data_IF_984554865314
#
_entry.id   IF_984554865314
#
_cell.length_a   1.000
_cell.length_b   1.000
_cell.length_c   1.000
_cell.angle_alpha   90.00
_cell.angle_beta   90.00
_cell.angle_gamma   90.00
#
_symmetry.space_group_name_H-M   'P 1'
#
loop_
_entity.id
_entity.type
_entity.pdbx_description
1 polymer ?
#
# COMPACT_ATOMS: atom_id res chain seq x y z
N UNK A 1 -19.28 4.51 -18.27
CA UNK A 1 -18.80 3.78 -17.26
C UNK A 1 -19.76 2.52 -17.55
N UNK A 2 -19.66 1.39 -17.56
CA UNK A 2 -20.08 0.37 -17.61
C UNK A 2 -19.40 -0.62 -16.95
N UNK A 3 -20.83 -0.87 -16.39
CA UNK A 3 -20.65 -2.38 -14.91
C UNK A 3 -20.70 -3.43 -16.15
N UNK A 4 -19.71 -4.69 -16.40
CA UNK A 4 -20.24 -5.84 -17.24
C UNK A 4 -20.09 -6.73 -16.38
N UNK A 5 -21.39 -7.56 -15.97
CA UNK A 5 -22.39 -8.23 -15.06
C UNK A 5 -22.79 -9.70 -16.01
N UNK A 6 -22.99 -9.69 -17.54
CA UNK A 6 -23.39 -10.61 -18.59
C UNK A 6 -22.45 -10.88 -19.44
N UNK A 7 -22.33 -12.26 -20.37
CA UNK A 7 -21.60 -12.86 -21.10
C UNK A 7 -21.58 -11.66 -22.47
N UNK A 8 -22.79 -11.25 -22.72
CA UNK A 8 -23.38 -10.45 -23.71
C UNK A 8 -22.22 -8.98 -23.73
N UNK A 9 -22.94 -8.43 -22.59
CA UNK A 9 -21.66 -7.57 -22.34
C UNK A 9 -20.43 -7.61 -22.36
N UNK A 10 -19.75 -8.89 -22.00
CA UNK A 10 -18.07 -9.05 -22.19
C UNK A 10 -17.62 -8.81 -23.49
N UNK A 11 -18.64 -9.92 -24.73
CA UNK A 11 -18.40 -10.01 -25.91
C UNK A 11 -18.36 -8.81 -26.53
N UNK A 12 -19.10 -7.79 -26.37
CA UNK A 12 -19.17 -6.51 -27.04
C UNK A 12 -18.02 -5.81 -26.32
N UNK A 13 -17.79 -5.63 -25.03
CA UNK A 13 -16.32 -4.99 -24.83
C UNK A 13 -15.59 -5.27 -25.29
N UNK A 14 -15.25 -6.83 -25.59
CA UNK A 14 -13.97 -7.21 -25.96
C UNK A 14 -13.99 -6.81 -27.68
N UNK A 15 -14.90 -7.46 -28.34
CA UNK A 15 -14.83 -6.82 -29.66
C UNK A 15 -15.11 -4.87 -29.86
N UNK A 16 -15.09 -4.63 -28.99
CA UNK A 16 -14.69 -3.11 -28.96
C UNK A 16 -13.26 -2.46 -28.65
N UNK A 17 -13.13 -3.38 -27.45
CA UNK A 17 -11.38 -3.09 -27.08
C UNK A 17 -10.54 -3.70 -28.27
N UNK A 18 -10.73 -4.78 -29.02
CA UNK A 18 -10.01 -5.26 -30.25
C UNK A 18 -10.00 -4.57 -31.77
N UNK A 19 -10.78 -3.19 -31.46
CA UNK A 19 -10.50 -3.02 -32.89
C UNK A 19 -9.70 -1.02 -31.99
N UNK A 20 -9.62 -0.91 -31.00
CA UNK A 20 -8.32 -0.19 -30.54
C UNK A 20 -6.59 0.13 -30.64
N UNK A 21 -6.38 1.15 -30.39
CA UNK A 21 -4.30 0.43 -30.70
C UNK A 21 -3.83 0.30 -29.08
N UNK A 22 -4.46 0.85 -27.91
CA UNK A 22 -4.63 0.62 -26.88
C UNK A 22 -5.47 0.76 -26.35
N UNK A 23 -5.32 0.16 -24.76
CA UNK A 23 -5.90 0.21 -23.80
C UNK A 23 -5.68 0.37 -22.40
N UNK A 24 -5.89 0.97 -21.37
CA UNK A 24 -5.19 0.72 -19.78
C UNK A 24 -6.24 -0.34 -19.40
N UNK A 25 -5.56 -0.80 -18.25
CA UNK A 25 -6.23 -1.84 -17.15
C UNK A 25 -5.10 -1.65 -15.99
N UNK A 26 -6.46 -2.21 -14.82
CA UNK A 26 -5.66 -2.00 -13.62
C UNK A 26 -6.66 -3.54 -12.59
N UNK A 27 -5.72 -3.79 -11.73
CA UNK A 27 -6.55 -4.89 -11.17
C UNK A 27 -7.18 -4.43 -9.47
N UNK A 28 -7.89 -4.41 -9.18
CA UNK A 28 -8.38 -4.34 -7.61
C UNK A 28 -7.99 -5.56 -7.13
N UNK A 29 -7.51 -5.97 -6.01
CA UNK A 29 -7.42 -7.40 -5.50
C UNK A 29 -7.74 -7.62 -4.19
N UNK A 30 -7.88 -8.94 -3.53
CA UNK A 30 -8.24 -9.27 -2.46
C UNK A 30 -7.50 -10.66 -1.89
N UNK A 31 -6.81 -10.49 -0.87
CA UNK A 31 -5.84 -11.49 -0.38
C UNK A 31 -5.77 -11.78 0.78
N UNK A 32 -4.56 -12.37 1.56
CA UNK A 32 -4.31 -12.85 2.70
C UNK A 32 -3.28 -11.76 2.75
N UNK A 33 -1.97 -11.35 1.95
CA UNK A 33 -1.10 -10.34 1.67
C UNK A 33 -1.38 -9.10 0.78
N UNK A 34 -1.61 -7.99 1.01
CA UNK A 34 -1.52 -6.97 0.22
C UNK A 34 -0.39 -6.36 -0.46
N UNK A 35 -0.74 -5.90 -1.89
CA UNK A 35 0.71 -5.58 -2.20
C UNK A 35 1.32 -6.97 -2.48
N UNK A 36 0.74 -8.12 -2.66
CA UNK A 36 1.01 -9.38 -3.29
C UNK A 36 0.25 -9.77 -4.66
N UNK A 37 0.51 -9.25 -5.69
CA UNK A 37 -0.32 -9.70 -6.47
C UNK A 37 -0.44 -11.14 -7.30
N UNK A 38 0.61 -12.27 -6.97
CA UNK A 38 0.73 -13.30 -6.99
C UNK A 38 -0.33 -14.08 -6.47
N UNK A 39 -0.12 -14.11 -5.01
CA UNK A 39 -1.02 -14.49 -3.84
C UNK A 39 -2.57 -14.03 -3.94
N UNK A 40 -3.15 -12.95 -4.11
CA UNK A 40 -4.63 -12.36 -4.00
C UNK A 40 -5.40 -13.00 -5.11
N UNK A 41 -6.73 -12.68 -4.88
CA UNK A 41 -7.70 -12.95 -6.09
C UNK A 41 -7.92 -11.69 -6.59
N UNK A 42 -8.09 -11.56 -7.85
CA UNK A 42 -8.81 -10.25 -8.62
C UNK A 42 -10.29 -10.38 -7.91
N UNK A 43 -10.66 -9.31 -7.71
CA UNK A 43 -12.19 -8.60 -6.95
C UNK A 43 -12.59 -7.94 -8.16
N UNK A 44 -11.72 -7.02 -8.53
CA UNK A 44 -12.32 -6.45 -9.68
C UNK A 44 -11.43 -6.35 -11.26
N UNK A 45 -11.80 -5.96 -12.43
CA UNK A 45 -10.95 -5.54 -13.72
C UNK A 45 -11.81 -4.16 -14.25
N UNK A 46 -10.92 -3.33 -14.14
CA UNK A 46 -11.00 -1.92 -15.15
C UNK A 46 -10.23 -2.19 -16.64
N UNK A 47 -11.03 -1.19 -17.62
CA UNK A 47 -10.86 -1.34 -18.28
C UNK A 47 -11.14 0.47 -19.06
N UNK A 48 -10.09 1.46 -19.73
CA UNK A 48 -10.33 2.76 -20.50
C UNK A 48 -9.60 2.69 -21.66
N UNK A 49 -10.22 2.89 -22.70
CA UNK A 49 -9.75 3.31 -23.92
C UNK A 49 -10.53 4.88 -24.57
N UNK A 50 -10.13 5.35 -25.49
CA UNK A 50 -10.84 6.46 -26.24
C UNK A 50 -12.44 6.52 -25.84
N UNK A 51 -12.60 7.42 -25.09
CA UNK A 51 -14.25 7.50 -24.81
C UNK A 51 -14.98 6.55 -23.96
N UNK A 52 -14.46 5.01 -23.86
CA UNK A 52 -15.49 4.37 -23.04
C UNK A 52 -14.33 3.85 -22.17
N UNK A 53 -15.00 3.14 -20.65
CA UNK A 53 -14.25 2.80 -19.94
C UNK A 53 -15.32 1.73 -19.32
N UNK A 54 -15.22 0.45 -18.84
CA UNK A 54 -15.44 -0.45 -18.19
C UNK A 54 -15.55 -1.52 -16.83
N UNK A 55 -16.22 -1.94 -16.44
CA UNK A 55 -15.46 -2.53 -14.84
C UNK A 55 -15.81 -3.99 -15.03
N UNK A 56 -15.10 -4.59 -14.30
CA UNK A 56 -16.16 -6.36 -14.16
C UNK A 56 -15.95 -6.56 -13.23
N UNK A 57 -16.79 -6.88 -11.86
CA UNK A 57 -16.69 -7.22 -10.90
C UNK A 57 -16.57 -9.21 -10.96
N UNK A 58 -15.68 -9.34 -10.12
CA UNK A 58 -15.31 -10.80 -9.82
C UNK A 58 -15.87 -11.45 -8.53
N UNK A 59 -16.33 -11.40 -8.25
CA UNK A 59 -16.41 -11.73 -6.23
C UNK A 59 -17.12 -10.88 -5.62
N UNK A 60 -16.90 -9.59 -6.07
CA UNK A 60 -17.32 -8.31 -4.85
C UNK A 60 -18.31 -9.03 -3.83
N UNK A 61 -18.49 -9.10 -2.71
CA UNK A 61 -19.02 -9.24 -1.67
C UNK A 61 -20.55 -8.55 -1.34
N UNK A 62 -19.99 -7.36 -0.91
CA UNK A 62 -21.20 -6.77 -0.68
C UNK A 62 -22.27 -6.16 -2.30
N UNK A 63 -23.37 -5.65 -1.91
CA UNK A 63 -24.07 -4.50 -3.17
C UNK A 63 -23.86 -3.16 -2.38
N UNK A 64 -25.07 -2.19 -2.03
CA UNK A 64 -25.11 -0.84 -1.80
C UNK A 64 -25.39 -1.41 -0.52
N UNK A 65 -24.79 -0.17 -0.11
CA UNK A 65 -25.21 0.33 1.91
C UNK A 65 -26.33 0.27 2.03
N UNK A 66 -26.94 -0.73 2.58
CA UNK A 66 -28.98 -0.15 2.74
C UNK A 66 -29.10 0.13 4.55
N UNK A 67 -27.49 -0.08 5.20
CA UNK A 67 -28.02 0.18 6.83
C UNK A 67 -26.78 0.76 7.91
N UNK A 68 -26.50 1.56 8.37
CA UNK A 68 -25.36 1.61 9.60
C UNK A 68 -25.34 1.27 11.02
N UNK A 69 -25.36 0.01 11.48
CA UNK A 69 -25.64 -0.26 12.71
C UNK A 69 -24.97 0.71 13.88
N UNK A 70 -25.45 1.69 14.81
CA UNK A 70 -24.37 2.27 15.70
C UNK A 70 -24.02 0.89 16.91
N UNK A 71 -22.51 1.34 17.06
CA UNK A 71 -22.28 0.28 17.95
C UNK A 71 -22.80 0.68 19.18
N UNK A 72 -23.13 -0.03 20.35
CA UNK A 72 -23.76 -0.23 21.50
C UNK A 72 -23.02 0.88 22.97
N UNK A 73 -21.39 0.71 22.52
CA UNK A 73 -20.96 1.52 23.66
C UNK A 73 -20.22 2.18 23.02
N UNK A 74 -19.17 3.58 23.49
CA UNK A 74 -18.24 3.71 23.77
C UNK A 74 -18.05 5.15 22.96
N UNK A 75 -16.81 5.65 23.00
CA UNK A 75 -16.53 7.32 22.36
C UNK A 75 -16.83 7.02 20.61
N UNK A 76 -16.46 5.65 19.93
CA UNK A 76 -16.77 5.61 18.76
C UNK A 76 -18.35 6.37 17.98
N UNK A 77 -19.45 6.16 19.08
CA UNK A 77 -20.92 5.89 19.02
C UNK A 77 -20.96 8.44 18.75
N UNK A 78 -20.27 9.16 19.31
CA UNK A 78 -19.96 10.51 19.21
C UNK A 78 -19.62 10.99 18.31
N UNK A 79 -19.05 9.89 17.13
CA UNK A 79 -18.16 10.10 16.15
C UNK A 79 -19.15 10.08 14.67
N UNK A 80 -19.73 8.91 14.63
CA UNK A 80 -20.59 8.90 13.75
C UNK A 80 -22.19 9.18 13.78
N UNK A 81 -22.31 10.04 15.14
CA UNK A 81 -23.58 11.11 15.22
C UNK A 81 -23.35 12.10 14.78
N UNK A 82 -22.06 12.85 14.16
CA UNK A 82 -21.73 13.74 13.03
C UNK A 82 -21.90 13.90 11.44
N UNK A 83 -23.17 13.06 11.20
CA UNK A 83 -23.49 13.22 9.59
C UNK A 83 -23.00 13.08 8.47
N UNK A 84 -22.65 11.73 9.09
CA UNK A 84 -21.47 11.16 7.76
C UNK A 84 -22.26 11.13 6.62
N UNK A 85 -22.41 12.08 5.27
CA UNK A 85 -22.91 11.25 4.12
C UNK A 85 -22.31 10.50 3.55
N UNK A 86 -23.23 9.79 2.86
CA UNK A 86 -22.12 8.25 1.98
C UNK A 86 -21.06 8.30 1.37
N UNK A 87 -20.55 9.79 0.94
CA UNK A 87 -19.49 9.59 0.57
C UNK A 87 -18.36 10.12 1.43
N UNK A 88 -18.21 10.46 2.35
CA UNK A 88 -17.44 11.04 3.41
C UNK A 88 -16.63 9.83 4.46
N UNK A 89 -17.22 8.67 4.14
CA UNK A 89 -16.85 7.62 5.00
C UNK A 89 -15.40 6.71 4.68
N UNK A 90 -14.40 6.65 5.41
CA UNK A 90 -13.25 6.71 5.34
C UNK A 90 -13.17 4.91 5.75
N UNK A 91 -13.69 3.65 5.24
CA UNK A 91 -14.03 2.73 5.62
C UNK A 91 -12.82 1.68 6.15
N UNK A 92 -11.76 2.45 5.67
CA UNK A 92 -10.56 1.60 5.72
C UNK A 92 -9.68 1.70 7.37
N UNK A 93 -10.39 3.12 7.87
CA UNK A 93 -10.08 3.49 9.24
C UNK A 93 -10.49 2.75 10.01
N UNK A 94 -11.59 2.34 9.80
CA UNK A 94 -13.09 1.76 10.99
C UNK A 94 -13.23 0.09 10.83
N UNK A 95 -11.44 -0.23 11.42
CA UNK A 95 -11.70 -1.77 11.18
C UNK A 95 -12.46 -2.58 12.75
N UNK A 96 -12.94 -1.53 12.88
CA UNK A 96 -13.13 -2.17 14.58
C UNK A 96 -14.83 -1.65 14.92
N UNK A 97 -15.34 -1.71 13.53
CA UNK A 97 -16.82 -1.24 13.70
C UNK A 97 -17.69 -1.96 12.33
N UNK A 98 -17.39 -3.27 12.41
CA UNK A 98 -18.32 -4.45 11.11
C UNK A 98 -19.79 -3.94 11.83
N UNK A 99 -20.67 -2.65 11.30
CA UNK A 99 -21.51 -2.32 11.34
C UNK A 99 -22.07 -1.64 10.21
N UNK A 100 -21.55 -2.24 9.22
CA UNK A 100 -22.34 -1.68 8.30
C UNK A 100 -23.35 -3.41 7.10
N UNK A 101 -24.50 -2.68 6.99
CA UNK A 101 -25.08 -4.01 6.57
C UNK A 101 -25.51 -3.25 4.74
N UNK A 102 -24.98 -4.45 3.85
CA UNK A 102 -24.74 -4.49 2.85
C UNK A 102 -26.39 -4.93 2.36
N UNK A 103 -26.62 -4.53 1.18
CA UNK A 103 -27.88 -5.37 -0.15
C UNK A 103 -26.64 -7.00 -0.41
N UNK A 104 -27.32 -7.69 -0.90
CA UNK A 104 -26.45 -8.66 -1.42
C UNK A 104 -26.09 -8.00 -2.66
N UNK A 105 -24.94 -8.35 -3.51
CA UNK A 105 -24.34 -7.94 -4.53
C UNK A 105 -25.40 -8.72 -5.88
N UNK A 106 -25.13 -7.51 -7.25
CA UNK A 106 -25.41 -7.65 -7.97
C UNK A 106 -24.79 -9.77 -8.54
N UNK A 107 -25.63 -10.24 -9.51
CA UNK A 107 -24.68 -11.51 -10.40
C UNK A 107 -23.58 -11.04 -11.19
N UNK A 108 -22.63 -11.41 -10.76
CA UNK A 108 -21.65 -11.49 -11.41
C UNK A 108 -20.69 -12.66 -12.31
N UNK A 109 -20.15 -12.30 -13.10
CA UNK A 109 -19.33 -13.29 -13.98
C UNK A 109 -18.79 -14.64 -13.13
N UNK A 110 -18.08 -15.54 -13.70
CA UNK A 110 -17.44 -16.30 -13.01
C UNK A 110 -15.91 -16.17 -13.92
N UNK A 111 -14.63 -16.23 -12.88
CA UNK A 111 -13.40 -15.40 -13.43
C UNK A 111 -12.66 -16.27 -14.70
N UNK A 112 -13.11 -17.57 -14.15
CA UNK A 112 -12.44 -18.36 -15.68
C UNK A 112 -13.13 -17.86 -16.87
N UNK A 113 -14.88 -17.54 -17.10
CA UNK A 113 -15.41 -16.92 -18.21
C UNK A 113 -14.90 -16.08 -18.69
N UNK A 114 -14.82 -14.88 -17.73
CA UNK A 114 -14.27 -13.66 -17.80
C UNK A 114 -12.32 -13.62 -18.57
N UNK A 115 -12.05 -14.49 -18.18
CA UNK A 115 -10.41 -14.79 -18.83
C UNK A 115 -10.20 -15.22 -19.91
N UNK A 116 -11.11 -16.30 -20.05
CA UNK A 116 -10.94 -16.90 -21.49
C UNK A 116 -11.89 -16.21 -22.16
N UNK A 117 -12.76 -14.72 -22.05
CA UNK A 117 -12.96 -13.82 -23.03
C UNK A 117 -11.63 -12.96 -23.49
N UNK A 118 -11.17 -12.44 -22.46
CA UNK A 118 -10.08 -11.49 -22.44
C UNK A 118 -8.81 -12.04 -22.79
N UNK A 119 -8.65 -13.18 -23.21
CA UNK A 119 -7.62 -13.86 -23.40
C UNK A 119 -7.42 -13.33 -25.46
N UNK A 120 -8.08 -13.32 -26.02
CA UNK A 120 -7.26 -12.78 -27.16
C UNK A 120 -6.89 -11.18 -26.84
N UNK A 121 -7.81 -9.84 -26.18
CA UNK A 121 -7.21 -8.63 -25.51
C UNK A 121 -5.97 -8.70 -25.34
N UNK A 122 -5.62 -9.70 -24.31
CA UNK A 122 -4.28 -9.71 -23.40
C UNK A 122 -3.18 -9.90 -24.59
N UNK A 123 -3.16 -11.06 -25.29
CA UNK A 123 -2.47 -11.56 -25.75
C UNK A 123 -2.65 -11.20 -27.79
N UNK A 124 -3.06 -9.95 -27.49
CA UNK A 124 -2.84 -9.13 -29.01
C UNK A 124 -1.68 -8.53 -28.91
N UNK A 125 -1.33 -7.57 -30.23
CA UNK A 125 -0.55 -6.83 -30.61
C UNK A 125 -0.78 -5.54 -30.16
N UNK A 126 -1.97 -5.05 -29.22
CA UNK A 126 -2.24 -3.76 -28.79
C UNK A 126 -1.33 -3.26 -27.57
N UNK A 127 -1.35 -1.94 -27.76
CA UNK A 127 -0.61 -1.44 -26.33
C UNK A 127 -1.15 -1.64 -24.88
N UNK A 128 -0.94 -2.14 -23.62
CA UNK A 128 -1.21 -2.21 -22.50
C UNK A 128 -0.95 -1.38 -21.94
N UNK A 129 -1.62 -0.24 -21.53
CA UNK A 129 -1.00 0.49 -20.24
C UNK A 129 -1.90 0.37 -19.27
N UNK A 130 -0.85 0.47 -18.27
CA UNK A 130 -0.97 0.62 -16.66
C UNK A 130 -0.36 1.81 -15.92
N UNK A 131 -0.22 1.29 -14.47
CA UNK A 131 0.51 2.28 -13.47
C UNK A 131 1.03 1.33 -12.58
N UNK A 132 2.14 0.99 -12.43
CA UNK A 132 2.94 -0.21 -11.34
C UNK A 132 2.55 -1.21 -12.37
N UNK A 133 2.59 -1.56 -13.73
CA UNK A 133 1.86 -2.61 -14.42
C UNK A 133 2.06 -3.85 -13.98
N UNK A 134 3.58 -4.03 -13.49
CA UNK A 134 3.98 -5.58 -13.04
C UNK A 134 3.07 -6.15 -11.89
N UNK A 135 2.29 -5.17 -11.65
CA UNK A 135 1.73 -5.93 -10.02
C UNK A 135 0.14 -6.02 -10.93
N UNK A 136 -0.22 -5.93 -12.17
CA UNK A 136 -1.28 -6.04 -12.72
C UNK A 136 -1.51 -7.22 -13.74
N UNK A 137 -0.09 -7.12 -14.29
CA UNK A 137 0.19 -8.18 -15.34
C UNK A 137 0.15 -9.34 -14.02
N UNK A 138 1.21 -9.71 -13.26
CA UNK A 138 1.15 -10.67 -12.42
C UNK A 138 0.15 -11.11 -11.55
N UNK A 139 -0.97 -10.10 -11.21
CA UNK A 139 -2.16 -10.87 -10.83
C UNK A 139 -2.90 -11.82 -11.79
N UNK A 140 -2.90 -11.09 -12.90
CA UNK A 140 -3.69 -11.84 -13.96
C UNK A 140 -3.03 -13.09 -14.66
N UNK A 141 -1.68 -13.42 -14.45
CA UNK A 141 -0.94 -14.44 -15.45
C UNK A 141 -1.56 -15.91 -14.95
N UNK A 142 -1.91 -15.86 -13.45
CA UNK A 142 -2.31 -17.59 -12.89
C UNK A 142 -3.61 -17.34 -13.91
N UNK A 143 -4.69 -16.47 -14.03
CA UNK A 143 -5.57 -16.94 -15.23
C UNK A 143 -5.85 -17.41 -16.20
N UNK A 144 -4.14 -17.18 -16.86
CA UNK A 144 -3.90 -17.84 -18.09
C UNK A 144 -2.99 -18.55 -17.67
N UNK A 145 -2.82 -19.66 -17.61
CA UNK A 145 -2.35 -20.74 -17.25
C UNK A 145 -0.21 -20.09 -16.92
N UNK A 146 -0.33 -19.41 -15.99
CA UNK A 146 0.98 -19.47 -15.89
C UNK A 146 1.58 -18.35 -16.99
N UNK A 147 0.77 -17.78 -18.15
CA UNK A 147 1.57 -17.18 -19.40
C UNK A 147 1.11 -15.55 -19.06
N UNK A 148 2.05 -14.71 -19.08
CA UNK A 148 2.22 -13.52 -18.92
C UNK A 148 1.90 -12.60 -20.07
N UNK A 149 0.62 -11.78 -20.04
CA UNK A 149 0.29 -11.15 -21.29
C UNK A 149 1.36 -10.78 -22.23
N UNK A 150 1.12 -10.67 -23.34
CA UNK A 150 2.38 -10.15 -24.47
C UNK A 150 2.40 -8.75 -24.33
N UNK A 151 3.86 -8.52 -24.65
CA UNK A 151 3.89 -6.94 -25.06
C UNK A 151 2.81 -6.21 -26.68
N UNK A 152 2.69 -4.98 -26.79
CA UNK A 152 3.78 -4.32 -26.47
C UNK A 152 2.86 -3.43 -24.91
N UNK A 153 3.55 -2.88 -23.90
CA UNK A 153 3.24 -2.01 -22.48
C UNK A 153 3.58 -0.84 -22.72
N UNK A 154 3.29 -0.35 -21.72
CA UNK A 154 3.69 1.39 -21.58
C UNK A 154 3.26 1.35 -19.89
N UNK A 155 4.15 1.41 -19.22
CA UNK A 155 3.66 1.69 -17.39
C UNK A 155 3.92 3.58 -17.40
N UNK A 156 3.23 3.42 -17.04
CA UNK A 156 2.77 5.25 -16.51
C UNK A 156 3.76 5.54 -15.47
N UNK A 157 4.25 4.90 -14.83
CA UNK A 157 4.57 5.29 -13.50
C UNK A 157 5.79 5.37 -13.83
N UNK A 158 6.90 4.43 -14.59
CA UNK A 158 8.29 4.22 -14.43
C UNK A 158 7.86 5.81 -16.12
N UNK A 159 7.18 5.26 -17.15
CA UNK A 159 7.17 6.80 -17.91
C UNK A 159 7.20 7.77 -17.13
N UNK A 160 6.78 8.02 -16.29
CA UNK A 160 7.16 9.47 -15.28
C UNK A 160 7.97 9.40 -14.58
N UNK A 161 8.72 8.54 -13.99
CA UNK A 161 10.11 8.76 -13.74
C UNK A 161 11.33 8.74 -14.61
N UNK A 162 10.99 8.39 -16.02
CA UNK A 162 12.43 8.68 -16.94
C UNK A 162 12.35 10.34 -17.51
N UNK A 163 10.89 10.58 -17.54
CA UNK A 163 11.02 11.98 -18.01
C UNK A 163 11.82 12.94 -16.54
N UNK A 164 11.23 12.48 -15.93
CA UNK A 164 11.75 13.68 -14.44
C UNK A 164 11.93 12.60 -13.57
N UNK A 165 13.06 12.39 -12.98
CA UNK A 165 13.98 11.75 -11.99
C UNK A 165 13.69 12.53 -11.00
N UNK A 166 13.56 13.67 -10.23
CA UNK A 166 13.63 14.84 -9.59
C UNK A 166 12.49 14.23 -8.60
N UNK A 167 11.47 14.40 -9.16
CA UNK A 167 10.37 13.18 -8.32
C UNK A 167 10.39 11.85 -8.30
N UNK A 168 11.37 10.71 -8.31
CA UNK A 168 11.63 9.94 -7.56
C UNK A 168 10.39 9.11 -6.77
N UNK A 169 10.35 9.54 -5.82
CA UNK A 169 9.58 9.87 -4.54
C UNK A 169 8.01 9.80 -4.51
N UNK A 170 7.57 10.22 -5.59
CA UNK A 170 6.11 10.99 -5.97
C UNK A 170 5.89 10.29 -7.27
N UNK A 171 5.74 9.75 -7.83
CA UNK A 171 5.63 8.66 -9.06
C UNK A 171 4.48 7.85 -8.39
N UNK A 172 3.37 7.92 -7.55
CA UNK A 172 2.28 7.10 -7.93
C UNK A 172 1.24 8.17 -8.12
N UNK A 173 0.18 7.43 -8.88
CA UNK A 173 -0.98 7.62 -9.66
C UNK A 173 -1.68 9.35 -9.07
N UNK A 174 -1.76 8.94 -7.78
CA UNK A 174 -2.23 10.37 -7.35
C UNK A 174 -1.57 11.86 -7.57
N UNK A 175 -0.17 11.29 -7.16
CA UNK A 175 1.13 12.26 -7.23
C UNK A 175 0.75 12.67 -8.76
N UNK A 176 1.09 12.10 -9.55
CA UNK A 176 1.24 11.78 -11.41
C UNK A 176 0.04 12.92 -11.40
N UNK A 177 -0.91 12.15 -11.55
CA UNK A 177 -2.57 12.75 -11.81
C UNK A 177 -2.43 14.15 -11.41
N UNK A 178 -2.05 14.62 -10.26
CA UNK A 178 -2.48 15.87 -9.72
C UNK A 178 -0.93 17.10 -10.57
N UNK A 179 0.26 16.14 -10.60
CA UNK A 179 1.39 17.08 -11.44
C UNK A 179 1.05 17.25 -13.22
N UNK A 180 0.13 16.43 -13.60
CA UNK A 180 0.18 16.58 -15.09
C UNK A 180 -1.10 16.58 -15.48
N UNK A 181 -2.28 16.67 -14.93
CA UNK A 181 -3.46 16.79 -15.45
C UNK A 181 -4.35 17.87 -14.30
N UNK A 182 -3.80 18.14 -13.27
CA UNK A 182 -4.47 18.88 -12.16
C UNK A 182 -5.89 18.61 -11.68
N UNK A 183 -5.76 17.40 -11.27
CA UNK A 183 -6.50 16.16 -10.60
C UNK A 183 -6.20 15.39 -9.51
N UNK A 184 -7.40 15.65 -8.92
CA UNK A 184 -6.90 14.79 -7.43
C UNK A 184 -7.93 13.96 -7.30
N UNK A 185 -7.27 12.79 -7.01
CA UNK A 185 -8.20 11.83 -6.68
C UNK A 185 -9.24 11.80 -5.42
N UNK A 186 -9.93 11.15 -5.30
CA UNK A 186 -11.27 11.14 -3.70
C UNK A 186 -10.30 9.90 -3.15
N UNK A 187 -10.67 10.42 -2.21
CA UNK A 187 -9.45 9.33 -1.22
C UNK A 187 -10.88 8.74 -0.66
N UNK A 188 -10.60 7.09 -0.56
CA UNK A 188 -11.91 6.76 0.47
C UNK A 188 -11.88 4.91 -0.13
N UNK A 189 -11.53 4.99 -0.98
CA UNK A 189 -11.53 3.28 -0.95
C UNK A 189 -10.40 2.46 -0.92
N UNK A 190 -8.81 2.96 -1.05
CA UNK A 190 -7.96 2.19 -0.54
C UNK A 190 -7.34 0.77 -0.54
N UNK A 191 -6.75 0.41 0.24
CA UNK A 191 -6.62 -1.24 -0.07
C UNK A 191 -7.66 -2.40 0.16
N UNK A 192 -8.94 -2.40 0.90
CA UNK A 192 -9.79 -2.95 1.50
C UNK A 192 -10.77 -3.00 0.63
N UNK A 193 -11.24 -3.61 -0.81
CA UNK A 193 -12.17 -3.35 -1.94
C UNK A 193 -13.26 -3.90 -1.10
N UNK A 194 -13.24 -5.10 -0.35
CA UNK A 194 -13.68 -5.93 0.02
C UNK A 194 -15.07 -5.17 1.33
N UNK A 195 -14.55 -4.27 1.37
CA UNK A 195 -16.01 -3.59 2.63
C UNK A 195 -16.11 -2.53 1.96
N UNK A 196 -16.08 -2.08 0.84
CA UNK A 196 -16.96 -1.34 0.47
C UNK A 196 -18.32 -1.47 -0.61
N UNK A 197 -19.57 -0.11 -0.71
CA UNK A 197 -20.15 -0.37 -1.40
C UNK A 197 -19.52 -1.25 -2.88
N UNK A 198 -20.58 -2.05 -3.36
CA UNK A 198 -20.44 -2.20 -4.87
C UNK A 198 -20.26 -1.33 -6.03
N UNK A 199 -21.00 0.16 -5.69
CA UNK A 199 -21.19 1.08 -6.51
C UNK A 199 -19.59 2.52 -6.17
N UNK A 200 -19.27 2.22 -5.15
CA UNK A 200 -18.04 2.88 -4.69
C UNK A 200 -16.84 2.34 -5.21
N UNK A 201 -16.65 1.25 -5.52
CA UNK A 201 -15.55 0.25 -5.87
C UNK A 201 -15.75 0.48 -7.38
N UNK A 202 -16.99 0.12 -7.65
CA UNK A 202 -16.91 -0.02 -9.41
C UNK A 202 -16.67 1.91 -9.63
N UNK A 203 -16.78 2.64 -9.35
CA UNK A 203 -16.69 4.31 -9.23
C UNK A 203 -14.43 4.28 -9.63
N UNK A 204 -14.08 3.68 -8.54
CA UNK A 204 -13.07 3.92 -8.03
C UNK A 204 -11.95 3.08 -8.57
N UNK A 205 -12.31 1.57 -9.26
CA UNK A 205 -11.53 0.77 -10.40
C UNK A 205 -11.65 1.59 -11.88
N UNK A 206 -12.87 1.95 -12.07
CA UNK A 206 -13.05 2.72 -13.32
C UNK A 206 -12.00 3.76 -13.44
N UNK A 207 -12.19 4.59 -12.57
CA UNK A 207 -11.37 5.88 -12.32
C UNK A 207 -10.00 5.64 -12.44
N UNK A 208 -9.44 4.66 -11.91
CA UNK A 208 -7.60 4.29 -12.06
C UNK A 208 -7.50 3.80 -13.22
N UNK A 209 -8.30 3.14 -14.23
CA UNK A 209 -8.01 2.69 -15.61
C UNK A 209 -8.29 4.27 -16.08
N UNK A 210 -9.18 4.86 -15.95
CA UNK A 210 -9.73 5.48 -16.86
C UNK A 210 -8.15 7.04 -17.43
N UNK A 211 -8.05 7.23 -15.70
CA UNK A 211 -6.80 8.30 -15.32
C UNK A 211 -5.85 8.07 -15.94
N UNK A 212 -5.49 6.74 -15.71
CA UNK A 212 -4.46 5.74 -16.26
C UNK A 212 -3.94 6.16 -17.70
N UNK A 213 -5.19 5.81 -18.32
CA UNK A 213 -5.08 6.03 -19.89
C UNK A 213 -4.98 7.41 -20.62
N UNK A 214 -5.50 8.67 -19.45
CA UNK A 214 -5.47 9.84 -20.07
C UNK A 214 -4.03 10.18 -19.59
N UNK A 215 -3.42 9.85 -18.47
CA UNK A 215 -1.97 9.88 -17.96
C UNK A 215 -0.87 9.28 -19.05
N UNK A 216 -1.14 8.52 -19.77
CA UNK A 216 -0.20 7.84 -20.79
C UNK A 216 -0.13 8.75 -21.79
N UNK A 217 -0.96 9.50 -22.24
CA UNK A 217 -0.77 10.13 -23.45
C UNK A 217 -0.07 11.57 -23.12
N UNK A 218 0.03 12.16 -22.15
CA UNK A 218 0.87 12.92 -21.94
C UNK A 218 2.21 12.68 -21.32
N UNK A 219 2.19 11.75 -20.53
CA UNK A 219 3.42 11.31 -20.30
C UNK A 219 4.07 10.71 -21.47
N UNK A 220 3.41 10.14 -22.88
CA UNK A 220 4.10 9.73 -23.65
C UNK A 220 4.56 10.65 -24.76
N UNK A 221 4.18 12.05 -24.60
CA UNK A 221 4.20 13.01 -25.41
C UNK A 221 6.02 13.90 -24.40
N UNK A 222 5.57 13.86 -23.37
CA UNK A 222 6.78 14.41 -22.49
C UNK A 222 7.67 13.57 -22.81
N UNK A 223 8.06 12.12 -22.76
CA UNK A 223 9.22 11.50 -22.92
C UNK A 223 9.90 11.16 -24.59
N UNK A 224 9.08 11.54 -25.49
CA UNK A 224 9.13 11.94 -27.16
C UNK A 224 9.78 13.58 -26.76
N UNK A 225 9.49 14.33 -26.02
CA UNK A 225 9.80 15.55 -25.63
C UNK A 225 11.67 15.75 -24.98
N UNK A 226 11.66 14.86 -24.25
CA UNK A 226 12.67 14.96 -23.67
C UNK A 226 13.65 14.02 -24.54
N UNK A 227 13.48 13.21 -25.79
CA UNK A 227 14.29 12.01 -26.39
C UNK A 227 14.29 11.03 -25.72
N UNK A 228 13.90 10.55 -24.79
CA UNK A 228 14.06 9.50 -23.97
C UNK A 228 13.52 8.06 -24.51
N UNK A 229 12.89 7.57 -25.48
CA UNK A 229 12.10 7.00 -25.61
C UNK A 229 12.50 5.32 -25.85
N UNK A 230 13.83 5.41 -26.24
CA UNK A 230 14.88 4.32 -26.49
C UNK A 230 15.15 3.85 -24.34
N UNK A 231 15.22 4.59 -23.59
CA UNK A 231 15.04 3.99 -22.29
C UNK A 231 13.64 3.91 -22.15
N UNK A 232 13.19 4.11 -22.04
CA UNK A 232 11.20 3.61 -22.31
C UNK A 232 10.92 2.57 -22.82
N UNK A 233 11.80 2.14 -23.73
CA UNK A 233 11.70 0.77 -24.72
C UNK A 233 12.07 -0.06 -23.94
N UNK A 234 13.64 0.08 -23.35
CA UNK A 234 14.65 -0.68 -22.47
C UNK A 234 13.63 -0.98 -21.38
N UNK A 235 13.28 -0.43 -20.74
CA UNK A 235 12.30 -0.06 -19.07
C UNK A 235 11.40 -1.39 -19.76
N UNK A 236 10.06 -1.10 -20.45
CA UNK A 236 9.34 -1.98 -20.89
C UNK A 236 10.12 -3.59 -21.66
N UNK A 237 10.96 -3.72 -21.93
CA UNK A 237 11.09 -4.88 -21.82
C UNK A 237 11.94 -5.38 -21.05
N UNK A 238 12.58 -4.84 -19.84
CA UNK A 238 13.00 -5.51 -18.36
C UNK A 238 11.56 -5.63 -17.55
N UNK A 239 10.08 -4.49 -18.00
CA UNK A 239 9.35 -4.94 -17.04
C UNK A 239 9.01 -6.61 -17.11
N UNK A 240 9.12 -7.17 -18.52
CA UNK A 240 8.48 -8.24 -18.76
C UNK A 240 9.45 -9.47 -17.85
N UNK A 241 10.97 -9.10 -17.76
CA UNK A 241 11.71 -9.77 -16.84
C UNK A 241 11.27 -9.74 -15.72
N UNK A 242 11.09 -8.56 -15.03
CA UNK A 242 10.73 -8.30 -13.27
C UNK A 242 9.33 -9.12 -12.92
N UNK A 243 8.27 -9.56 -14.16
CA UNK A 243 7.32 -10.50 -14.05
C UNK A 243 7.82 -11.44 -13.93
N UNK A 244 8.95 -12.22 -14.76
CA UNK A 244 8.92 -13.38 -14.57
C UNK A 244 9.69 -13.84 -13.66
N UNK A 245 10.33 -12.62 -13.09
CA UNK A 245 11.23 -12.71 -11.71
C UNK A 245 10.14 -13.11 -10.54
N UNK A 246 9.29 -12.07 -10.24
CA UNK A 246 8.35 -12.26 -9.29
C UNK A 246 7.34 -13.22 -9.47
N UNK A 247 6.74 -13.98 -10.53
CA UNK A 247 6.33 -15.39 -10.63
C UNK A 247 7.34 -16.71 -10.23
N UNK A 248 8.68 -16.34 -10.39
CA UNK A 248 9.67 -17.53 -9.58
C UNK A 248 9.56 -17.16 -8.16
N UNK A 249 9.79 -15.85 -8.06
CA UNK A 249 9.94 -15.73 -6.27
C UNK A 249 11.47 -16.30 -5.77
N UNK A 250 11.49 -16.33 -4.92
CA UNK A 250 12.97 -16.62 -4.37
C UNK A 250 12.73 -17.77 -3.36
N UNK A 251 13.48 -18.66 -3.41
CA UNK A 251 13.31 -19.76 -2.25
C UNK A 251 14.12 -19.22 -0.98
N UNK A 252 13.37 -19.85 -0.10
CA UNK A 252 13.68 -19.61 1.25
C UNK A 252 13.59 -20.82 2.04
N UNK A 253 15.11 -21.45 2.44
CA UNK A 253 15.18 -22.30 3.68
C UNK A 253 14.55 -22.25 4.96
N UNK A 254 13.01 -23.02 5.07
CA UNK A 254 12.64 -22.80 6.09
C UNK A 254 12.48 -23.48 7.60
N UNK A 255 13.53 -24.14 7.46
CA UNK A 255 14.24 -25.04 8.74
C UNK A 255 15.17 -23.94 9.04
N UNK A 256 16.24 -23.11 8.05
CA UNK A 256 16.98 -22.00 8.74
C UNK A 256 16.58 -21.05 8.81
N UNK A 257 14.96 -20.65 8.57
CA UNK A 257 14.22 -19.37 9.12
C UNK A 257 13.65 -19.73 10.75
N UNK A 258 13.62 -21.29 10.90
CA UNK A 258 12.33 -21.18 11.88
C UNK A 258 13.68 -21.45 12.94
N UNK A 259 15.41 -21.75 12.46
CA UNK A 259 16.29 -22.28 13.99
C UNK A 259 16.70 -20.55 14.04
N UNK A 260 16.63 -19.89 12.93
CA UNK A 260 17.16 -18.43 13.67
C UNK A 260 15.92 -17.84 14.06
N UNK A 261 14.59 -18.07 13.89
CA UNK A 261 13.49 -17.50 15.19
C UNK A 261 13.88 -17.57 15.98
N UNK A 262 13.89 -19.06 16.62
CA UNK A 262 13.96 -19.60 17.83
C UNK A 262 15.39 -18.78 18.37
N UNK A 263 16.85 -18.68 17.60
CA UNK A 263 17.70 -17.91 18.07
C UNK A 263 17.71 -17.05 19.00
N UNK A 264 17.21 -15.43 17.45
CA UNK A 264 16.74 -14.29 18.05
C UNK A 264 15.84 -14.31 19.23
N UNK A 265 14.63 -15.06 19.26
CA UNK A 265 13.98 -14.90 20.40
C UNK A 265 15.01 -15.35 21.60
N UNK A 266 15.68 -15.91 21.75
CA UNK A 266 16.71 -16.41 22.79
C UNK A 266 17.45 -15.08 23.13
N UNK A 267 17.87 -14.58 21.81
CA UNK A 267 18.37 -13.42 21.69
C UNK A 267 18.05 -12.07 22.75
N UNK A 268 16.85 -12.16 22.20
CA UNK A 268 16.43 -10.78 22.41
C UNK A 268 15.38 -10.70 24.19
N UNK A 269 15.49 -12.06 24.60
CA UNK A 269 15.05 -12.44 26.01
C UNK A 269 15.75 -12.27 27.10
N UNK A 270 17.38 -12.76 26.49
CA UNK A 270 18.49 -12.23 27.12
C UNK A 270 19.28 -10.76 27.40
N UNK A 271 18.89 -10.25 25.90
CA UNK A 271 19.05 -9.02 25.86
C UNK A 271 17.75 -7.89 26.86
N UNK A 272 16.86 -8.36 27.34
CA UNK A 272 15.46 -8.36 28.16
C UNK A 272 16.30 -7.99 29.84
N UNK A 273 16.69 -9.12 29.49
CA UNK A 273 16.84 -9.51 31.21
C UNK A 273 18.38 -8.63 31.39
N UNK A 274 19.43 -8.63 30.68
CA UNK A 274 20.38 -7.70 30.71
C UNK A 274 20.02 -6.23 30.87
N UNK A 275 19.08 -5.77 30.59
CA UNK A 275 18.34 -4.08 30.84
C UNK A 275 17.87 -4.21 31.88
N UNK A 276 17.25 -5.30 32.46
CA UNK A 276 16.87 -5.24 34.03
C UNK A 276 17.98 -5.44 35.01
N UNK A 277 18.74 -6.25 34.26
CA UNK A 277 19.85 -6.66 35.76
C UNK A 277 20.82 -5.30 35.68
N UNK A 278 20.44 -4.70 34.95
CA UNK A 278 21.30 -3.08 34.70
C UNK A 278 20.77 -2.20 34.95
N UNK A 279 19.68 -1.76 34.73
CA UNK A 279 18.80 -1.06 35.47
C UNK A 279 18.62 -1.12 36.48
N UNK A 280 18.66 -2.62 37.24
CA UNK A 280 18.00 -2.71 39.04
C UNK A 280 16.68 -2.54 39.54
N UNK A 281 16.16 -2.66 38.32
CA UNK A 281 14.21 -2.56 38.10
C UNK A 281 13.62 -2.52 36.63
N UNK A 282 12.50 -3.19 36.79
CA UNK A 282 11.64 -4.25 36.27
C UNK A 282 10.67 -2.53 35.38
N UNK A 283 10.58 -2.49 34.48
CA UNK A 283 10.04 -1.46 33.49
C UNK A 283 9.24 -1.88 31.87
N UNK A 284 9.01 -1.34 31.79
CA UNK A 284 8.14 -1.24 30.28
C UNK A 284 9.23 -0.67 29.40
N UNK A 285 10.07 -1.50 27.97
CA UNK A 285 10.90 -1.00 27.99
C UNK A 285 10.73 -0.42 26.41
N UNK A 286 9.50 -0.58 26.29
CA UNK A 286 9.07 0.03 25.11
C UNK A 286 7.86 1.01 25.20
N UNK A 287 8.20 1.64 26.84
CA UNK A 287 7.57 2.99 26.96
C UNK A 287 8.65 4.15 26.75
N UNK A 288 8.55 4.66 26.23
CA UNK A 288 9.54 6.03 26.31
C UNK A 288 9.70 6.92 27.23
N UNK A 289 8.21 7.14 27.88
CA UNK A 289 8.08 7.68 29.20
C UNK A 289 9.26 6.73 30.09
N UNK A 290 8.83 5.51 30.60
CA UNK A 290 9.64 4.69 31.42
C UNK A 290 11.04 5.20 31.39
N UNK A 291 11.21 5.49 29.79
CA UNK A 291 12.84 5.30 29.62
C UNK A 291 13.82 6.83 29.95
N UNK A 292 12.86 7.47 29.57
CA UNK A 292 12.94 9.19 29.57
C UNK A 292 13.13 8.65 31.09
N UNK A 293 12.29 8.68 32.03
CA UNK A 293 12.56 9.12 33.73
C UNK A 293 13.82 7.92 34.05
N UNK A 294 13.79 6.67 33.55
CA UNK A 294 14.79 6.06 33.77
C UNK A 294 16.57 6.57 33.68
N UNK A 295 16.31 7.46 32.35
CA UNK A 295 17.60 7.66 32.16
C UNK A 295 18.09 9.18 32.30
N UNK A 296 17.18 10.24 32.26
CA UNK A 296 17.49 11.59 32.34
C UNK A 296 16.91 11.95 33.88
N UNK A 297 16.40 11.33 34.29
CA UNK A 297 15.53 11.82 36.45
C UNK A 297 17.50 11.59 36.69
N UNK A 298 17.34 12.87 37.60
CA UNK A 298 18.43 12.91 38.32
C UNK A 298 18.65 11.95 39.68
N UNK A 299 20.40 11.44 39.45
CA UNK A 299 20.25 9.78 41.10
C UNK A 299 19.70 11.14 42.28
N UNK A 300 19.20 9.91 43.10
CA UNK A 300 19.33 8.26 42.50
C UNK A 300 18.08 7.84 41.78
N UNK A 301 17.02 8.82 41.91
CA UNK A 301 16.13 8.34 41.00
C UNK A 301 16.51 7.86 39.41
N UNK A 302 16.87 8.05 38.94
CA UNK A 302 17.09 7.68 37.58
C UNK A 302 18.79 8.18 37.08
N UNK A 303 19.31 7.66 35.88
CA UNK A 303 21.28 7.87 35.64
C UNK A 303 21.66 9.06 35.72
N UNK A 304 20.56 10.47 35.12
CA UNK A 304 20.88 11.78 35.88
C UNK A 304 21.82 12.16 33.74
N UNK A 305 21.78 11.57 33.04
CA UNK A 305 22.39 11.49 31.67
C UNK A 305 21.78 12.81 31.26
N UNK A 306 22.77 13.88 30.79
CA UNK A 306 22.28 15.34 29.75
C UNK A 306 21.47 14.80 28.18
N UNK A 307 20.46 15.03 28.09
CA UNK A 307 20.01 14.38 27.07
C UNK A 307 20.53 15.39 25.74
N UNK A 308 20.46 15.38 24.54
CA UNK A 308 21.24 15.88 23.21
C UNK A 308 20.30 16.11 22.74
N UNK A 309 19.17 15.76 22.50
CA UNK A 309 17.80 15.50 21.18
C UNK A 309 16.33 15.64 22.36
N UNK A 310 15.89 17.04 21.93
CA UNK A 310 14.49 16.65 22.02
C UNK A 310 13.37 16.14 21.18
N UNK A 311 12.70 15.45 21.99
CA UNK A 311 11.11 15.21 21.20
C UNK A 311 10.87 16.93 20.45
N UNK A 312 9.70 16.21 19.32
CA UNK A 312 9.23 17.16 18.81
C UNK A 312 8.42 18.20 20.03
N UNK A 313 7.87 17.59 20.52
CA UNK A 313 6.67 18.60 21.80
C UNK A 313 8.34 19.53 22.38
N UNK A 314 8.73 19.08 22.85
CA UNK A 314 10.40 19.39 23.70
C UNK A 314 11.38 20.42 22.84
N UNK A 315 11.55 20.36 21.70
CA UNK A 315 11.57 21.23 20.85
C UNK A 315 10.79 22.64 20.47
N UNK A 316 9.47 22.10 20.54
CA UNK A 316 8.37 23.25 20.34
C UNK A 316 8.80 24.61 22.01
N UNK A 317 8.80 23.71 23.00
CA UNK A 317 8.58 24.58 24.62
C UNK A 317 10.13 24.81 24.18
N UNK A 318 10.86 24.11 24.11
CA UNK A 318 12.69 25.40 23.93
C UNK A 318 12.67 26.34 23.04
N UNK A 319 11.74 26.42 21.43
CA UNK A 319 11.83 27.79 20.78
C UNK A 319 10.70 28.53 21.44
N UNK A 320 9.95 28.18 22.71
CA UNK A 320 8.70 28.73 23.24
C UNK A 320 9.35 29.81 24.69
N UNK A 321 10.72 29.23 24.89
CA UNK A 321 11.67 29.90 26.17
C UNK A 321 10.42 28.94 27.52
N UNK A 322 10.00 27.72 27.37
CA UNK A 322 9.58 26.96 28.59
C UNK A 322 10.39 26.05 29.34
N UNK A 323 9.88 25.94 30.07
CA UNK A 323 10.41 24.48 31.39
C UNK A 323 10.68 23.05 30.33
N UNK A 324 11.45 22.99 30.45
CA UNK A 324 11.60 21.57 29.98
C UNK A 324 11.70 20.07 30.78
N UNK A 325 10.68 19.66 31.13
CA UNK A 325 10.49 18.04 31.74
C UNK A 325 11.58 16.88 31.33
N UNK A 326 11.88 16.05 31.61
CA UNK A 326 12.41 14.49 31.22
C UNK A 326 11.37 14.28 30.11
N UNK A 327 10.31 14.39 29.68
CA UNK A 327 9.24 13.98 29.08
C UNK A 327 9.33 14.66 27.85
N UNK A 328 10.29 15.80 27.25
CA UNK A 328 11.06 16.14 26.50
C UNK A 328 12.00 15.77 25.50
N UNK A 329 12.76 15.30 26.20
CA UNK A 329 13.64 14.43 25.83
C UNK A 329 13.58 12.94 25.09
N UNK A 330 14.46 13.01 24.08
CA UNK A 330 14.22 11.95 22.92
C UNK A 330 14.96 10.47 23.43
N UNK A 331 14.85 8.96 23.46
CA UNK A 331 14.98 8.29 23.75
C UNK A 331 15.46 7.48 22.18
N UNK A 332 15.12 8.44 21.40
CA UNK A 332 15.67 7.35 19.93
C UNK A 332 17.11 7.26 19.95
N UNK A 333 17.53 5.83 18.71
CA UNK A 333 18.67 5.08 18.94
C UNK A 333 19.76 6.44 18.67
N UNK A 334 19.24 7.48 18.00
CA UNK A 334 20.42 8.63 17.73
C UNK A 334 20.69 9.88 18.85
N UNK A 335 19.49 9.63 19.68
CA UNK A 335 19.95 10.60 20.99
C UNK A 335 20.52 9.63 22.09
N UNK A 336 20.50 8.50 21.77
CA UNK A 336 21.40 7.00 23.07
C UNK A 336 22.48 6.84 22.45
N UNK A 337 22.60 6.76 21.28
CA UNK A 337 24.15 6.38 20.56
C UNK A 337 25.26 7.17 21.54
N UNK A 338 25.52 8.51 21.38
CA UNK A 338 26.72 9.21 22.19
C UNK A 338 26.93 8.70 23.60
N UNK A 339 25.90 7.59 24.01
CA UNK A 339 26.15 7.03 25.06
C UNK A 339 26.66 5.33 25.21
N UNK A 340 26.49 5.13 24.35
CA UNK A 340 26.59 3.55 24.16
C UNK A 340 28.07 2.77 24.58
N UNK A 341 29.11 3.65 24.75
CA UNK A 341 29.88 3.37 25.06
C UNK A 341 30.62 3.82 26.94
N UNK A 342 29.10 4.99 27.27
CA UNK A 342 29.48 5.20 28.35
C UNK A 342 28.66 4.87 29.73
N UNK A 343 27.34 4.09 29.19
CA UNK A 343 26.39 3.47 30.19
C UNK A 343 25.82 2.18 29.55
N UNK A 344 26.11 1.19 30.45
CA UNK A 344 25.72 0.06 30.00
C UNK A 344 24.49 -0.31 30.01
N UNK A 345 23.55 0.63 30.79
CA UNK A 345 21.96 0.22 30.60
C UNK A 345 21.80 0.67 29.06
N UNK A 346 22.16 1.85 28.40
CA UNK A 346 21.87 2.41 27.28
C UNK A 346 22.40 1.66 26.20
N UNK A 347 23.77 0.79 26.23
CA UNK A 347 24.38 0.12 25.38
C UNK A 347 22.94 -1.71 25.23
N UNK A 348 22.39 -1.87 26.68
CA UNK A 348 21.54 -2.85 26.13
C UNK A 348 20.40 -2.36 26.03
N UNK A 349 20.23 -1.32 25.87
CA UNK A 349 19.10 -0.61 25.24
C UNK A 349 18.71 -0.47 23.86
N UNK A 350 20.02 -0.08 23.66
CA UNK A 350 20.54 0.33 21.60
C UNK A 350 20.81 -1.59 21.40
N UNK A 351 21.09 -2.70 21.80
CA UNK A 351 21.62 -3.95 21.33
C UNK A 351 19.93 -4.31 21.24
N UNK A 352 19.22 -4.52 22.33
CA UNK A 352 17.68 -4.71 22.24
C UNK A 352 16.73 -4.33 21.39
N UNK A 353 17.61 -2.93 21.25
CA UNK A 353 16.34 -2.06 19.94
C UNK A 353 16.32 -2.08 18.79
N UNK A 354 18.23 -2.77 18.16
CA UNK A 354 18.26 -3.59 17.38
C UNK A 354 18.00 -5.16 16.75
N UNK A 355 18.05 -5.77 17.95
CA UNK A 355 17.61 -7.24 17.93
C UNK A 355 15.87 -7.26 17.45
N UNK A 356 15.26 -6.25 18.71
CA UNK A 356 13.65 -6.61 17.81
C UNK A 356 13.17 -5.69 16.57
N UNK A 357 14.06 -5.12 16.04
CA UNK A 357 13.77 -5.14 14.35
C UNK A 357 14.14 -5.92 13.71
N UNK A 358 14.48 -7.19 13.74
CA UNK A 358 14.80 -8.29 13.20
C UNK A 358 13.31 -9.41 13.14
N UNK A 359 12.73 -9.59 13.63
CA UNK A 359 11.19 -10.53 14.11
C UNK A 359 9.98 -9.87 12.90
#
# INVERSE_FOLDING_TARGET
MNIITTKEQLDEMVAYYLKQDAFAFDCETVGPRRGVSVVNEIMWLSFATYGRGDVIPLGHPNGELSEVIKPLTGQGAKKAEKGLKLNDVDYSKNKKLHTHVFTEPPKQLHPAEVFSALRPLFFSDMLKVGHNLVFDLCSITKYFDGQVPSAPYFDTMVGSFIYDNRNKNRCGLDDCLKRELGYEMEKGVGAEVEVHPFSVVAKYAYLDAKYTFMLWKVVKEKIAKAGVENIMALEMDVLRVLCDMKLAGAPIDQDALASLHVQLEADIEKAREDIYRTAGVVFNINSNREKQYLLYSPQPSGRGLKPKIYTGKGMKKEAEGKELTVEDYSVSAEALEPYRDKDPLVKAMLEYADLNKLP
#
